data_IF_265274060863
#
_entry.id   IF_265274060863
#
_cell.length_a   1.000
_cell.length_b   1.000
_cell.length_c   1.000
_cell.angle_alpha   90.00
_cell.angle_beta   90.00
_cell.angle_gamma   90.00
#
_symmetry.space_group_name_H-M   'P 1'
#
loop_
_entity.id
_entity.type
_entity.pdbx_description
1 polymer ?
#
# COMPACT_ATOMS: atom_id res chain seq x y z
N UNK A 1 -20.30 -0.74 2.31
CA UNK A 1 -18.90 0.34 2.54
C UNK A 1 -18.96 0.89 1.46
N UNK A 2 -19.84 2.05 1.28
CA UNK A 2 -20.27 2.50 0.73
C UNK A 2 -19.56 4.44 0.51
N UNK A 3 -18.80 4.07 1.60
CA UNK A 3 -18.37 6.21 1.60
C UNK A 3 -16.97 5.90 0.61
N UNK A 4 -16.29 4.62 0.72
CA UNK A 4 -15.21 4.76 -0.32
C UNK A 4 -15.21 5.26 -1.39
N UNK A 5 -16.24 4.32 -2.41
CA UNK A 5 -16.49 4.81 -4.14
C UNK A 5 -16.61 5.90 -3.81
N UNK A 6 -17.52 6.81 -2.90
CA UNK A 6 -17.98 8.12 -3.23
C UNK A 6 -16.89 9.43 -3.09
N UNK A 7 -15.20 8.96 -2.54
CA UNK A 7 -14.59 9.78 -2.19
C UNK A 7 -14.20 10.57 -2.98
N UNK A 8 -14.43 11.78 -3.29
CA UNK A 8 -13.72 12.31 -4.67
C UNK A 8 -12.21 12.88 -4.73
N UNK A 9 -12.03 12.92 -3.16
CA UNK A 9 -10.34 13.20 -2.74
C UNK A 9 -9.31 11.77 -3.26
N UNK A 10 -7.95 12.41 -2.90
CA UNK A 10 -6.67 11.33 -3.08
C UNK A 10 -6.76 10.13 -1.63
N UNK A 11 -7.28 9.25 -1.80
CA UNK A 11 -6.79 8.28 -0.34
C UNK A 11 -5.86 7.42 -0.55
N UNK A 12 -5.07 7.26 0.46
CA UNK A 12 -4.21 6.06 0.97
C UNK A 12 -4.62 5.66 1.64
N UNK A 13 -4.97 4.99 1.81
CA UNK A 13 -5.42 3.23 3.04
C UNK A 13 -3.68 2.90 3.36
N UNK A 14 -3.97 2.41 4.77
CA UNK A 14 -2.71 1.87 5.12
C UNK A 14 -3.29 0.53 6.23
N UNK A 15 -2.25 -0.39 6.05
CA UNK A 15 -2.67 -1.76 6.50
C UNK A 15 -4.38 -1.84 6.67
N UNK A 16 -4.94 -2.63 7.65
CA UNK A 16 -6.38 -2.11 7.35
C UNK A 16 -7.08 -1.34 6.56
N UNK A 17 -6.73 -0.38 6.78
CA UNK A 17 -7.27 0.64 5.60
C UNK A 17 -7.19 0.43 4.38
N UNK A 18 -6.04 -0.27 3.87
CA UNK A 18 -5.76 -0.87 2.63
C UNK A 18 -6.68 -1.88 1.98
N UNK A 19 -7.30 -2.85 2.91
CA UNK A 19 -7.80 -4.13 3.21
C UNK A 19 -9.46 -3.04 2.46
N UNK A 20 -9.71 -2.51 3.52
CA UNK A 20 -10.98 -1.85 3.21
C UNK A 20 -11.30 -1.29 1.80
N UNK A 21 -10.14 -0.68 1.67
CA UNK A 21 -9.82 0.25 0.23
C UNK A 21 -10.28 -0.83 -0.94
N UNK A 22 -9.53 -1.90 -0.81
CA UNK A 22 -9.69 -2.84 -2.12
C UNK A 22 -11.02 -3.24 -2.03
N UNK A 23 -11.35 -4.29 -0.86
CA UNK A 23 -12.90 -4.43 -0.49
C UNK A 23 -13.83 -3.90 -0.77
N UNK A 24 -13.82 -2.38 -0.57
CA UNK A 24 -14.80 -1.47 -0.90
C UNK A 24 -15.03 -1.74 -2.66
N UNK A 25 -14.39 -2.02 -3.75
CA UNK A 25 -14.43 -2.31 -4.88
C UNK A 25 -14.50 -3.79 -5.06
N UNK A 26 -15.04 -5.09 -4.21
CA UNK A 26 -14.62 -6.13 -4.73
C UNK A 26 -13.70 -7.33 -4.34
N UNK A 27 -12.78 -6.30 -4.31
CA UNK A 27 -11.23 -7.82 -3.50
C UNK A 27 -11.33 -8.29 -2.72
N UNK A 28 -10.57 -9.42 -2.99
CA UNK A 28 -11.41 -10.25 -1.69
C UNK A 28 -9.92 -10.03 -1.20
N UNK A 29 -10.29 -10.96 0.46
CA UNK A 29 -9.04 -10.99 1.30
C UNK A 29 -8.72 -12.51 1.83
N UNK A 30 -8.18 -12.71 2.29
CA UNK A 30 -7.06 -14.50 3.41
C UNK A 30 -6.91 -13.73 4.46
N UNK A 31 -6.36 -14.34 5.54
CA UNK A 31 -5.36 -14.76 6.49
C UNK A 31 -4.28 -15.26 5.98
N UNK A 32 -2.97 -15.01 6.24
CA UNK A 32 -2.27 -16.15 6.07
C UNK A 32 -2.05 -16.48 7.46
N UNK A 33 -0.91 -17.97 6.99
CA UNK A 33 -0.80 -18.90 7.93
C UNK A 33 0.02 -18.41 9.15
N UNK A 34 0.75 -17.89 9.30
CA UNK A 34 1.45 -17.10 10.34
C UNK A 34 1.40 -15.41 9.83
N UNK A 35 1.36 -14.83 10.80
CA UNK A 35 0.86 -13.04 11.07
C UNK A 35 2.36 -12.50 10.82
N UNK A 36 2.32 -11.75 9.91
CA UNK A 36 3.79 -10.51 9.93
C UNK A 36 3.55 -9.73 11.49
N UNK A 37 4.33 -9.56 12.32
CA UNK A 37 3.96 -9.10 13.81
C UNK A 37 5.46 -8.50 14.01
N UNK A 38 5.44 -6.90 13.94
CA UNK A 38 6.38 -5.73 14.39
C UNK A 38 7.58 -6.45 13.67
N UNK A 39 8.09 -6.54 12.01
CA UNK A 39 9.20 -6.31 11.52
C UNK A 39 9.18 -5.47 10.50
N UNK A 40 10.06 -5.16 9.77
CA UNK A 40 10.54 -4.86 8.71
C UNK A 40 10.67 -5.97 7.73
N UNK A 41 9.79 -6.07 6.43
CA UNK A 41 9.64 -6.87 5.14
C UNK A 41 10.44 -5.91 4.48
N UNK A 42 10.72 -7.18 3.44
CA UNK A 42 11.79 -6.62 2.06
C UNK A 42 10.50 -6.52 1.22
N UNK A 43 10.41 -5.49 1.00
CA UNK A 43 9.08 -4.87 -0.14
C UNK A 43 9.38 -4.85 -1.61
N UNK A 44 9.62 -5.30 -2.47
CA UNK A 44 9.59 -5.10 -4.13
C UNK A 44 8.41 -4.74 -4.85
N UNK A 45 9.45 -3.19 -5.11
CA UNK A 45 8.83 -2.08 -5.82
C UNK A 45 8.37 -2.97 -7.51
N UNK A 46 7.36 -3.49 -7.77
CA UNK A 46 6.49 -3.94 -9.20
C UNK A 46 6.58 -2.57 -10.13
N UNK A 47 5.90 -1.35 -9.93
CA UNK A 47 5.78 -0.30 -10.72
C UNK A 47 5.91 0.84 -10.03
N UNK A 48 6.97 1.57 -10.74
CA UNK A 48 7.00 3.03 -10.00
C UNK A 48 6.33 4.20 -10.62
N UNK A 49 6.21 5.33 -9.78
CA UNK A 49 5.29 6.76 -9.92
C UNK A 49 4.58 7.01 -8.97
N UNK A 50 3.67 8.10 -8.38
CA UNK A 50 2.75 8.37 -7.68
C UNK A 50 3.77 8.47 -6.28
N UNK A 51 2.95 7.41 -5.22
CA UNK A 51 3.36 6.75 -4.15
C UNK A 51 5.08 6.53 -3.84
N UNK A 52 5.47 5.79 -5.11
CA UNK A 52 6.66 5.44 -5.48
C UNK A 52 7.74 6.04 -5.97
N UNK A 53 7.51 7.26 -6.85
CA UNK A 53 8.16 8.02 -7.31
C UNK A 53 9.52 7.93 -7.59
N UNK A 54 9.64 7.56 -5.93
CA UNK A 54 11.01 8.03 -5.66
C UNK A 54 12.31 6.58 -5.73
N UNK A 55 11.62 5.75 -6.22
CA UNK A 55 11.59 3.92 -6.43
C UNK A 55 12.24 3.30 -7.14
N UNK A 56 12.45 2.79 -7.53
CA UNK A 56 12.89 2.08 -8.99
C UNK A 56 12.52 0.47 -9.10
N UNK A 57 11.98 0.65 -10.46
CA UNK A 57 11.41 -1.04 -10.35
C UNK A 57 12.34 -1.90 -10.08
N UNK A 58 11.91 -2.88 -9.72
CA UNK A 58 12.97 -3.93 -8.67
C UNK A 58 13.44 -3.60 -7.69
N UNK A 59 13.34 -2.46 -6.92
CA UNK A 59 13.92 -1.96 -5.91
C UNK A 59 13.34 -2.80 -4.79
N UNK A 60 14.71 -3.18 -3.44
CA UNK A 60 13.25 -4.27 -2.35
C UNK A 60 13.80 -2.85 -1.50
N UNK A 61 12.72 -2.37 -0.59
CA UNK A 61 12.66 -1.76 0.63
C UNK A 61 11.86 -2.19 1.94
N UNK A 62 12.94 -2.16 2.81
CA UNK A 62 12.36 -2.40 4.18
C UNK A 62 11.77 -1.60 4.80
N UNK A 63 10.31 -2.21 5.33
CA UNK A 63 8.83 -1.49 5.53
C UNK A 63 8.51 -1.85 6.32
N UNK A 64 8.10 -1.19 7.79
CA UNK A 64 7.32 -1.92 8.57
C UNK A 64 6.44 -2.36 8.67
N UNK A 65 5.66 -3.75 9.42
CA UNK A 65 4.53 -4.35 8.25
C UNK A 65 4.06 -4.67 10.50
N UNK A 66 2.56 -5.07 10.50
CA UNK A 66 1.97 -5.43 11.43
C UNK A 66 0.71 -6.23 10.82
N UNK A 67 0.15 -6.94 10.24
CA UNK A 67 -0.92 -7.58 9.59
C UNK A 67 -0.91 -9.05 10.22
N UNK A 68 -2.63 -9.48 10.24
CA UNK A 68 -2.76 -11.09 9.96
C UNK A 68 -3.31 -11.12 8.41
N UNK A 69 -3.84 -10.24 7.82
CA UNK A 69 -5.14 -10.44 6.64
C UNK A 69 -4.49 -9.80 5.77
N UNK A 70 -4.70 -10.31 4.74
CA UNK A 70 -3.92 -9.63 3.37
C UNK A 70 -5.08 -9.75 1.83
N UNK A 71 -4.97 -8.82 1.03
CA UNK A 71 -5.53 -8.72 -0.10
C UNK A 71 -5.05 -9.68 -1.33
N UNK A 72 -6.11 -10.67 -1.79
CA UNK A 72 -5.86 -11.65 -2.67
C UNK A 72 -5.44 -10.99 -3.89
N UNK A 73 -3.89 -11.17 -4.95
CA UNK A 73 -3.73 -11.17 -5.85
C UNK A 73 -4.83 -11.16 -6.81
N UNK A 74 -5.54 -12.10 -7.14
CA UNK A 74 -5.90 -12.54 -8.08
C UNK A 74 -7.46 -11.68 -8.79
N UNK A 75 -7.93 -11.73 -7.62
CA UNK A 75 -9.44 -10.27 -7.54
C UNK A 75 -8.89 -8.90 -7.35
N UNK A 76 -7.48 -8.60 -7.47
CA UNK A 76 -7.57 -6.98 -7.73
C UNK A 76 -8.03 -6.76 -8.96
N UNK A 77 -7.51 -7.43 -10.24
CA UNK A 77 -7.84 -7.04 -11.63
C UNK A 77 -9.38 -6.85 -11.40
N UNK A 78 -10.43 -7.68 -11.02
CA UNK A 78 -11.92 -7.30 -11.40
C UNK A 78 -12.13 -6.61 -10.51
N UNK A 79 -11.38 -5.92 -9.12
CA UNK A 79 -11.82 -5.02 -8.59
C UNK A 79 -11.23 -3.33 -8.90
N UNK A 80 -10.27 -3.66 -10.40
CA UNK A 80 -9.49 -1.88 -10.69
C UNK A 80 -8.77 -1.69 -10.10
N UNK A 81 -7.64 -2.43 -9.74
CA UNK A 81 -6.95 -2.21 -8.84
C UNK A 81 -5.43 -2.82 -9.67
N UNK A 82 -4.13 -1.60 -10.05
CA UNK A 82 -3.03 -2.91 -10.57
C UNK A 82 -1.81 -2.71 -9.48
N UNK A 83 -1.64 -3.42 -8.93
CA UNK A 83 -0.54 -4.10 -8.32
C UNK A 83 0.80 -3.38 -8.35
N UNK A 84 1.51 -2.46 -7.50
CA UNK A 84 2.32 -1.63 -7.46
C UNK A 84 3.67 -2.62 -6.51
N UNK A 85 3.42 -3.17 -5.47
CA UNK A 85 4.53 -3.80 -4.91
C UNK A 85 4.43 -5.04 -4.70
N UNK A 86 5.13 -6.01 -4.18
CA UNK A 86 4.71 -7.33 -3.50
C UNK A 86 6.09 -7.56 -2.46
N UNK A 87 5.84 -8.14 -1.40
CA UNK A 87 6.84 -9.17 -0.92
C UNK A 87 6.60 -11.06 -0.89
N UNK A 88 7.62 -11.70 -0.31
CA UNK A 88 7.89 -13.17 0.12
C UNK A 88 6.52 -13.09 0.99
N UNK A 89 6.35 -12.85 1.63
CA UNK A 89 5.06 -12.56 2.66
C UNK A 89 3.92 -11.99 2.32
N UNK A 90 3.67 -11.26 1.35
CA UNK A 90 2.33 -10.71 1.07
C UNK A 90 2.31 -10.42 -0.12
N UNK A 91 1.44 -10.94 -1.13
CA UNK A 91 1.37 -11.21 -2.57
C UNK A 91 1.35 -9.87 -2.95
N UNK A 92 0.24 -8.65 -2.19
CA UNK A 92 -0.42 -7.47 -2.68
C UNK A 92 0.61 -6.66 -1.46
N UNK A 93 1.86 -5.80 -1.53
CA UNK A 93 1.66 -4.92 -0.14
C UNK A 93 0.99 -3.43 -0.77
N UNK A 94 1.33 -3.81 -2.01
CA UNK A 94 0.49 -1.86 -2.50
C UNK A 94 0.00 -2.27 -3.64
N UNK A 95 -0.66 -1.23 -3.68
CA UNK A 95 -2.24 -1.06 -5.45
C UNK A 95 -2.32 0.56 -5.29
N UNK A 96 -2.90 0.80 -6.85
CA UNK A 96 -3.19 1.69 -7.56
C UNK A 96 -4.57 1.75 -8.36
N UNK A 97 -5.27 2.54 -7.66
CA UNK A 97 -6.86 2.07 -8.16
C UNK A 97 -6.67 2.37 -10.14
N UNK A 98 -7.23 2.05 -11.18
CA UNK A 98 -6.85 2.16 -12.04
C UNK A 98 -7.10 3.49 -13.05
N UNK A 99 -8.56 4.33 -12.38
CA UNK A 99 -8.61 5.04 -12.28
C UNK A 99 -9.48 6.61 -11.61
N UNK A 100 -8.54 6.28 -10.68
CA UNK A 100 -8.58 7.26 -9.36
C UNK A 100 -6.88 7.11 -8.29
N UNK A 101 -6.44 8.34 -8.07
CA UNK A 101 -5.72 8.97 -6.75
C UNK A 101 -6.00 7.91 -5.68
N UNK A 102 -6.67 6.83 -5.55
CA UNK A 102 -6.83 5.82 -4.39
C UNK A 102 -5.36 4.92 -4.73
N UNK A 103 -4.92 4.76 -3.33
CA UNK A 103 -3.62 4.03 -2.96
C UNK A 103 -3.71 3.14 -1.64
N UNK A 104 -3.00 2.04 -1.84
CA UNK A 104 -3.48 1.14 -0.79
C UNK A 104 -2.35 0.42 -0.23
N UNK A 105 -1.57 0.44 0.62
CA UNK A 105 -0.63 -0.28 1.05
C UNK A 105 -0.55 -0.88 2.63
N UNK A 106 0.08 -1.95 2.41
CA UNK A 106 -0.14 -3.12 3.42
C UNK A 106 0.40 -3.20 4.74
N UNK A 107 2.06 -2.37 4.58
CA UNK A 107 3.00 -1.53 5.38
C UNK A 107 2.40 -0.31 6.04
N UNK A 108 2.76 0.21 7.15
CA UNK A 108 2.87 1.41 7.90
C UNK A 108 4.13 2.01 7.75
N UNK A 109 3.90 3.33 6.40
CA UNK A 109 4.94 3.79 6.15
C UNK A 109 5.18 4.72 7.20
N UNK A 110 4.43 5.55 8.70
CA UNK A 110 4.58 6.16 9.58
C UNK A 110 5.65 5.58 10.22
N UNK A 111 5.49 4.06 10.11
CA UNK A 111 6.34 3.49 11.40
C UNK A 111 7.62 3.23 10.57
N UNK A 112 8.81 4.07 11.16
CA UNK A 112 10.49 4.01 10.79
C UNK A 112 11.46 3.12 11.39
N UNK A 113 10.81 3.08 13.00
CA UNK A 113 11.26 2.50 13.76
C UNK A 113 11.24 1.23 14.63
N UNK A 114 11.33 -0.11 14.42
CA UNK A 114 11.14 -1.58 15.39
C UNK A 114 12.41 -1.62 16.52
N UNK A 115 12.04 -1.90 17.66
CA UNK A 115 13.50 -2.34 17.95
C UNK A 115 14.66 -1.15 18.33
N UNK A 116 15.54 -1.58 17.53
CA UNK A 116 17.04 -0.83 17.27
C UNK A 116 16.78 -0.46 15.99
N UNK A 117 16.07 -1.06 14.80
CA UNK A 117 16.33 -0.99 13.26
C UNK A 117 15.61 0.40 12.80
N UNK A 118 16.42 1.03 12.29
CA UNK A 118 15.34 2.57 11.71
C UNK A 118 15.27 2.32 10.18
N UNK A 119 14.58 2.49 9.55
CA UNK A 119 14.12 2.84 7.83
C UNK A 119 13.23 3.79 7.95
N UNK A 120 13.83 5.24 6.90
CA UNK A 120 12.80 6.01 6.50
C UNK A 120 12.59 6.00 5.61
N UNK A 121 12.13 4.94 4.43
CA UNK A 121 12.00 4.95 3.63
C UNK A 121 10.71 5.26 3.19
N UNK A 122 9.91 4.62 4.27
CA UNK A 122 8.22 4.55 4.49
C UNK A 122 7.58 5.77 4.59
N UNK A 123 8.53 7.23 5.04
CA UNK A 123 8.31 8.41 4.66
C UNK A 123 8.46 9.04 3.63
N UNK A 124 9.02 9.02 2.73
CA UNK A 124 9.15 9.38 1.38
C UNK A 124 7.88 8.35 1.05
N UNK A 125 7.26 7.95 1.17
CA UNK A 125 6.18 7.38 0.56
C UNK A 125 4.77 8.34 0.48
N UNK A 126 4.45 8.60 2.08
CA UNK A 126 3.83 9.52 2.28
C UNK A 126 4.32 11.15 1.77
N UNK A 127 5.59 11.48 1.47
CA UNK A 127 5.71 12.57 0.95
C UNK A 127 5.28 12.39 -0.28
N UNK A 128 5.47 11.50 -0.95
CA UNK A 128 5.34 11.17 -2.52
C UNK A 128 3.59 11.52 -2.54
N UNK A 129 3.36 10.80 -1.98
CA UNK A 129 1.50 10.77 -1.86
C UNK A 129 0.44 12.41 -1.46
N UNK A 130 1.77 13.05 -0.84
CA UNK A 130 1.02 14.71 -0.54
C UNK A 130 1.62 15.04 -1.63
N UNK A 131 3.26 15.22 -2.15
CA UNK A 131 3.35 16.07 -2.90
C UNK A 131 2.77 15.73 -4.46
N UNK A 132 2.79 14.54 -4.67
CA UNK A 132 2.23 14.44 -6.43
C UNK A 132 0.97 14.29 -6.58
N UNK A 133 0.11 13.72 -5.68
CA UNK A 133 -1.48 13.47 -5.74
C UNK A 133 -2.56 14.72 -4.84
N UNK A 134 -2.01 15.22 -4.16
CA UNK A 134 -2.42 15.88 -3.01
C UNK A 134 -2.50 17.20 -3.21
N UNK A 135 -1.12 17.84 -3.45
CA UNK A 135 -1.13 19.07 -3.44
C UNK A 135 -0.83 19.57 -4.53
N UNK A 136 -1.02 18.87 -5.86
CA UNK A 136 -1.28 19.37 -7.09
C UNK A 136 -2.58 19.77 -7.54
N UNK A 137 -3.73 19.28 -6.64
CA UNK A 137 -5.17 19.47 -6.79
C UNK A 137 -5.79 20.71 -6.30
N UNK A 138 -5.01 21.53 -5.85
CA UNK A 138 -5.00 22.98 -4.71
C UNK A 138 -5.38 22.48 -3.33
N UNK A 139 -5.63 21.62 -2.98
CA UNK A 139 -5.95 21.30 -1.75
C UNK A 139 -5.11 21.03 -0.21
#
# INVERSE_FOLDING_TARGET
MDFIPRCEVPLLGVCFGHQLLCTAFGAKTASLPNPVIDRFEQVNVIQTGDILSRFRKGQVVPLAEYHNDYVLKDSLENAGFNLIADSPSCEVEAVKHKNRLFFGVQFHPERITIGNETHPEGHQIIDNFYCNNVKRLGI
#
